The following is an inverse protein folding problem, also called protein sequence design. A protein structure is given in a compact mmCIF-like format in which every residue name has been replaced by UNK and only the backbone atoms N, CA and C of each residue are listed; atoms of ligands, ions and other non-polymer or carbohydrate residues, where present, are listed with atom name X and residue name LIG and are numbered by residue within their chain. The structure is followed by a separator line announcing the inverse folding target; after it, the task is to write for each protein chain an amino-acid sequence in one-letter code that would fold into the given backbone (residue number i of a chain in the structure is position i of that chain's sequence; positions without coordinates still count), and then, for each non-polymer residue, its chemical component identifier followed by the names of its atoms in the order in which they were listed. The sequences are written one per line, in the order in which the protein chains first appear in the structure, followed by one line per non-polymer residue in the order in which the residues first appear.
data_IF_653318145047
#
_entry.id   IF_653318145047
#
_cell.length_a   1.000
_cell.length_b   1.000
_cell.length_c   1.000
_cell.angle_alpha   90.00
_cell.angle_beta   90.00
_cell.angle_gamma   90.00
#
_symmetry.space_group_name_H-M   'P 1'
#
loop_
_entity.id
_entity.type
_entity.pdbx_description
1 polymer ?
#
# COMPACT_ATOMS: atom_id res chain seq x y z
N UNK A 1 3.90 -16.93 -10.64
CA UNK A 1 3.90 -15.96 -9.36
C UNK A 1 4.55 -14.57 -9.56
N UNK A 2 3.69 -13.75 -9.67
CA UNK A 2 4.24 -12.05 -10.01
C UNK A 2 3.69 -11.29 -9.40
N UNK A 3 4.71 -10.18 -8.86
CA UNK A 3 4.56 -8.80 -8.20
C UNK A 3 3.12 -8.22 -8.58
N UNK A 4 2.04 -7.50 -7.94
CA UNK A 4 0.71 -6.79 -9.01
C UNK A 4 1.31 -5.14 -9.28
N UNK A 5 0.94 -5.04 -9.98
CA UNK A 5 1.34 -4.19 -11.38
C UNK A 5 1.41 -2.85 -10.86
N UNK A 6 2.07 -1.53 -11.09
CA UNK A 6 2.25 -0.19 -10.08
C UNK A 6 1.38 0.38 -11.23
N UNK A 7 0.07 0.96 -10.08
CA UNK A 7 -1.00 2.08 -10.69
C UNK A 7 -0.72 3.43 -10.65
N UNK A 8 -1.21 3.98 -11.31
CA UNK A 8 -0.95 5.44 -11.62
C UNK A 8 -2.51 5.57 -10.76
N UNK A 9 -2.31 6.67 -9.99
CA UNK A 9 -3.40 7.30 -8.78
C UNK A 9 -3.05 9.08 -9.52
N UNK A 10 -4.44 9.54 -9.77
CA UNK A 10 -4.43 11.15 -9.94
C UNK A 10 -4.59 11.87 -8.64
N UNK A 11 -3.30 12.40 -8.25
CA UNK A 11 -3.26 13.06 -7.25
C UNK A 11 -3.20 14.22 -7.30
N UNK A 12 -4.43 15.81 -6.89
CA UNK A 12 -4.71 16.83 -7.14
C UNK A 12 -4.19 17.29 -6.12
N UNK A 13 -3.41 18.67 -5.59
CA UNK A 13 -3.54 19.47 -4.65
C UNK A 13 -4.54 20.51 -4.79
N UNK A 14 -5.02 21.80 -4.23
CA UNK A 14 -5.48 22.79 -4.39
C UNK A 14 -5.57 23.59 -2.89
N UNK A 15 -4.98 24.79 -3.26
CA UNK A 15 -3.90 25.83 -2.11
C UNK A 15 -4.43 26.66 -2.40
N UNK A 16 -3.99 28.16 -1.72
CA UNK A 16 -3.68 29.29 -1.97
C UNK A 16 -2.50 29.67 -2.96
N UNK A 17 -1.50 28.95 -2.69
CA UNK A 17 -0.51 28.90 -3.28
C UNK A 17 0.02 27.93 -4.05
N UNK A 18 -0.54 27.26 -4.80
CA UNK A 18 -0.62 26.64 -5.45
C UNK A 18 -1.70 25.10 -5.85
N UNK A 19 -1.92 25.47 -7.27
CA UNK A 19 -3.13 24.22 -7.56
C UNK A 19 -2.18 23.17 -8.98
N UNK A 20 -2.66 22.17 -8.73
CA UNK A 20 -2.04 21.33 -9.49
C UNK A 20 -2.33 20.25 -9.66
N UNK A 21 -1.75 18.66 -10.58
CA UNK A 21 -2.39 17.54 -10.70
C UNK A 21 -1.30 16.72 -11.07
N UNK A 22 -1.59 15.57 -10.74
CA UNK A 22 -0.47 14.81 -11.12
C UNK A 22 -0.28 13.24 -11.31
N UNK A 23 0.02 12.38 -11.94
CA UNK A 23 -0.19 10.44 -12.13
C UNK A 23 0.85 10.21 -11.13
N UNK A 24 1.13 9.80 -9.93
CA UNK A 24 1.30 9.14 -9.17
C UNK A 24 1.92 8.04 -9.50
N UNK A 25 2.86 7.21 -10.07
CA UNK A 25 2.80 5.83 -10.24
C UNK A 25 3.05 4.98 -8.59
N UNK A 26 2.51 4.35 -8.23
CA UNK A 26 2.53 3.81 -6.73
C UNK A 26 2.18 2.34 -6.88
N UNK A 27 2.10 1.54 -5.71
CA UNK A 27 2.27 -0.17 -6.04
C UNK A 27 0.87 -0.33 -5.54
N UNK A 28 -0.03 -1.50 -6.20
CA UNK A 28 -1.41 -1.64 -5.82
C UNK A 28 -1.29 -1.82 -4.21
N UNK A 29 -3.24 -0.98 -3.76
CA UNK A 29 -2.70 -1.14 -2.20
C UNK A 29 -2.54 -2.19 -1.52
N UNK A 30 -2.93 -3.68 -1.97
CA UNK A 30 -2.82 -5.14 -1.41
C UNK A 30 -1.07 -5.25 -1.20
N UNK A 31 -0.60 -4.87 -2.20
CA UNK A 31 0.93 -4.89 -2.32
C UNK A 31 1.88 -4.15 -1.43
N UNK A 32 1.30 -2.79 -1.03
CA UNK A 32 1.89 -2.22 -0.32
C UNK A 32 1.61 -2.57 1.13
N UNK A 33 0.02 -2.95 1.75
CA UNK A 33 -0.01 -3.81 2.71
C UNK A 33 0.53 -4.97 3.35
N UNK A 34 0.85 -5.75 1.76
CA UNK A 34 1.91 -6.95 2.46
C UNK A 34 3.08 -6.44 2.64
N UNK A 35 3.53 -5.88 2.23
CA UNK A 35 5.23 -5.11 2.50
C UNK A 35 5.00 -5.12 3.88
N UNK A 36 3.68 -4.28 4.75
CA UNK A 36 3.61 -3.26 5.76
C UNK A 36 3.36 -4.93 6.98
N UNK A 37 2.94 -5.84 6.00
CA UNK A 37 2.88 -7.32 7.30
C UNK A 37 4.56 -8.25 7.31
N UNK A 38 5.20 -7.81 6.17
CA UNK A 38 6.28 -8.48 6.26
C UNK A 38 7.15 -7.50 7.31
N UNK A 39 7.36 -6.25 7.33
CA UNK A 39 7.64 -5.67 8.27
C UNK A 39 7.40 -5.41 9.42
N UNK A 40 6.18 -5.83 9.90
CA UNK A 40 5.48 -6.12 11.36
C UNK A 40 6.47 -6.96 11.97
N UNK A 41 5.99 -8.41 11.11
CA UNK A 41 6.60 -9.74 11.80
C UNK A 41 8.24 -9.43 12.20
N UNK A 42 8.80 -8.70 10.99
CA UNK A 42 10.45 -8.53 11.02
C UNK A 42 10.80 -7.68 12.45
N UNK A 43 10.57 -6.49 12.78
CA UNK A 43 10.56 -5.40 13.31
C UNK A 43 10.12 -4.89 14.84
N UNK A 44 8.48 -5.88 14.66
CA UNK A 44 7.39 -5.72 15.86
C UNK A 44 7.14 -4.42 16.20
N UNK A 45 7.10 -3.44 15.26
CA UNK A 45 6.55 -1.66 15.34
C UNK A 45 5.16 -1.39 15.47
N UNK A 46 4.91 -0.54 16.59
CA UNK A 46 3.31 -0.48 16.86
C UNK A 46 2.90 0.36 15.46
N UNK A 47 3.34 1.01 14.98
CA UNK A 47 3.21 1.81 13.56
C UNK A 47 2.60 1.12 12.52
N UNK A 48 3.24 -0.13 12.21
CA UNK A 48 3.31 -1.40 10.88
C UNK A 48 1.26 -1.57 10.90
N UNK A 49 1.18 -1.63 12.63
CA UNK A 49 -0.55 -1.84 12.71
C UNK A 49 -1.35 -1.26 12.35
N UNK A 50 -1.03 0.26 12.73
CA UNK A 50 -1.71 1.61 12.31
C UNK A 50 -1.99 1.65 10.86
N UNK A 51 -1.00 1.15 9.91
CA UNK A 51 -0.58 1.19 8.40
C UNK A 51 -1.48 0.07 8.45
N UNK A 52 -1.66 -1.29 8.62
CA UNK A 52 -2.65 -1.96 8.35
C UNK A 52 -4.06 -2.05 8.45
N UNK A 53 -4.14 -1.66 9.69
CA UNK A 53 -5.43 -1.07 9.97
C UNK A 53 -5.81 0.22 8.97
N UNK A 54 -5.44 1.30 8.84
CA UNK A 54 -5.90 2.37 7.80
C UNK A 54 -6.00 1.18 6.45
N UNK A 55 -5.49 0.82 5.98
CA UNK A 55 -5.49 -0.23 5.08
C UNK A 55 -6.42 -1.07 4.30
N UNK A 56 -6.87 -1.67 5.55
CA UNK A 56 -8.46 -2.04 5.48
C UNK A 56 -9.41 -1.32 5.62
N UNK A 57 -9.58 -0.23 6.29
CA UNK A 57 -10.36 0.66 6.36
C UNK A 57 -10.49 1.79 4.79
N UNK A 58 -9.16 1.50 4.24
CA UNK A 58 -9.13 2.09 2.74
C UNK A 58 -9.82 1.35 1.64
N UNK A 59 -10.10 0.02 2.26
CA UNK A 59 -10.72 -1.22 1.27
C UNK A 59 -9.78 -1.73 0.75
N UNK A 60 -8.94 -2.28 1.14
CA UNK A 60 -7.65 -3.30 1.20
C UNK A 60 -8.04 -4.97 1.26
N UNK A 61 -8.11 -5.60 0.50
CA UNK A 61 -8.79 -6.87 0.64
C UNK A 61 -8.12 -7.80 1.33
N UNK A 62 -8.04 -8.22 2.89
CA UNK A 62 -7.30 -9.78 2.83
C UNK A 62 -7.02 -10.20 2.48
N UNK A 63 -7.58 -10.93 1.31
CA UNK A 63 -7.30 -12.14 0.72
C UNK A 63 -6.41 -11.92 -0.20
N UNK A 64 -6.20 -10.73 -1.01
CA UNK A 64 -5.31 -10.52 -2.04
C UNK A 64 -4.01 -9.87 -1.03
N UNK A 65 -4.06 -9.24 -0.45
CA UNK A 65 -2.99 -8.62 0.25
C UNK A 65 -2.20 -10.04 0.85
N UNK A 66 -2.67 -11.25 1.62
CA UNK A 66 -2.03 -12.51 1.73
C UNK A 66 -1.52 -13.55 0.82
N UNK A 67 -1.75 -12.89 -0.29
CA UNK A 67 -1.54 -13.82 -1.73
C UNK A 67 -0.31 -12.69 -2.54
N UNK A 68 -0.08 -11.37 -1.86
CA UNK A 68 0.55 -10.13 -2.56
C UNK A 68 2.33 -10.59 -1.34
N UNK A 69 1.45 -11.07 0.00
CA UNK A 69 2.53 -11.49 0.89
C UNK A 69 3.42 -12.61 0.70
N UNK A 70 2.87 -14.02 0.47
CA UNK A 70 3.20 -15.09 -0.04
C UNK A 70 3.54 -14.89 -1.28
N UNK A 71 3.80 -14.04 -2.03
CA UNK A 71 4.20 -13.81 -3.59
C UNK A 71 6.01 -13.32 -3.45
N UNK A 72 6.32 -13.44 -2.46
CA UNK A 72 7.93 -12.55 -2.13
C UNK A 72 8.80 -13.78 -1.57
N UNK A 73 8.24 -14.63 -0.63
CA UNK A 73 8.85 -15.81 0.36
C UNK A 73 9.91 -16.51 -0.59
N UNK A 74 10.97 -16.20 -1.49
CA UNK A 74 12.14 -16.91 -2.12
C UNK A 74 13.20 -16.68 -1.75
#
# INVERSE_FOLDING_TARGET
MSARPIVTKTFAVDSPWFSGSAGVATYALEELAATKIRALFQRRKGRDLFDLWLAVTAGASPTRVAEADCGRAS
#
